data_IF_480379594307
#
_entry.id   IF_480379594307
#
_cell.length_a   1.000
_cell.length_b   1.000
_cell.length_c   1.000
_cell.angle_alpha   90.00
_cell.angle_beta   90.00
_cell.angle_gamma   90.00
#
_symmetry.space_group_name_H-M   'P 1'
#
loop_
_entity.id
_entity.type
_entity.pdbx_description
1 polymer ?
#
# COMPACT_ATOMS: atom_id res chain seq x y z
N UNK A 1 7.65 10.26 29.36
CA UNK A 1 7.85 9.16 28.10
C UNK A 1 8.79 10.00 27.23
N UNK A 2 10.32 9.64 27.25
CA UNK A 2 10.54 10.12 25.66
C UNK A 2 10.13 10.05 24.33
N UNK A 3 10.29 11.07 23.32
CA UNK A 3 10.00 10.84 22.16
C UNK A 3 11.06 9.78 21.39
N UNK A 4 10.52 8.48 20.91
CA UNK A 4 10.94 7.49 19.99
C UNK A 4 12.08 8.48 18.93
N UNK A 5 13.12 8.22 18.84
CA UNK A 5 14.36 9.11 18.04
C UNK A 5 13.98 9.05 16.73
N UNK A 6 13.60 9.43 15.59
CA UNK A 6 13.05 9.92 14.51
C UNK A 6 13.76 8.87 13.73
N UNK A 7 13.20 7.93 13.50
CA UNK A 7 13.56 6.64 12.34
C UNK A 7 13.81 7.82 11.19
N UNK A 8 15.01 7.39 10.27
CA UNK A 8 15.26 7.76 8.91
C UNK A 8 14.02 7.08 8.37
N UNK A 9 13.36 8.42 7.44
CA UNK A 9 12.15 7.97 6.72
C UNK A 9 12.82 8.05 5.50
N UNK A 10 12.17 7.60 4.55
CA UNK A 10 12.32 7.29 3.13
C UNK A 10 11.71 8.74 2.48
N UNK A 11 12.15 9.36 1.71
CA UNK A 11 12.01 10.62 0.86
C UNK A 11 10.58 10.04 0.15
N UNK A 12 9.60 10.75 -0.75
CA UNK A 12 8.39 10.77 -1.00
C UNK A 12 8.80 9.79 -2.55
N UNK A 13 9.53 10.47 -3.21
CA UNK A 13 10.43 9.58 -4.48
C UNK A 13 10.87 8.05 -3.72
N UNK A 14 10.96 7.93 -2.75
CA UNK A 14 11.35 6.40 -2.54
C UNK A 14 10.19 6.01 -2.19
N UNK A 15 9.33 6.09 -1.17
CA UNK A 15 7.99 5.29 -1.08
C UNK A 15 7.36 5.79 -2.27
N UNK A 16 7.11 6.21 -2.75
CA UNK A 16 6.26 6.17 -4.49
C UNK A 16 7.20 4.93 -5.35
N UNK A 17 8.39 4.79 -5.23
CA UNK A 17 8.80 4.20 -6.04
C UNK A 17 8.56 2.32 -5.19
N UNK A 18 9.01 2.36 -4.16
CA UNK A 18 8.28 1.44 -3.36
C UNK A 18 6.91 0.95 -3.62
N UNK A 19 5.94 1.83 -3.29
CA UNK A 19 4.66 1.46 -3.96
C UNK A 19 4.76 0.81 -5.14
N UNK A 20 5.21 1.35 -6.41
CA UNK A 20 5.06 1.43 -7.39
C UNK A 20 5.59 -0.59 -7.42
N UNK A 21 6.44 -0.80 -6.79
CA UNK A 21 7.15 -2.02 -6.69
C UNK A 21 6.25 -3.74 -6.21
N UNK A 22 5.49 -2.69 -5.11
CA UNK A 22 4.86 -3.58 -4.09
C UNK A 22 3.41 -3.60 -4.93
N UNK A 23 2.89 -2.97 -5.63
CA UNK A 23 1.92 -3.09 -6.40
C UNK A 23 1.74 -4.00 -7.89
N UNK A 24 2.74 -3.53 -8.47
CA UNK A 24 3.50 -4.79 -9.72
C UNK A 24 3.82 -5.79 -10.05
N UNK A 25 4.51 -6.37 -8.32
CA UNK A 25 4.63 -7.82 -7.50
C UNK A 25 3.30 -8.20 -7.47
N UNK A 26 2.90 -7.98 -6.77
CA UNK A 26 1.32 -8.36 -6.40
C UNK A 26 0.85 -8.77 -7.88
N UNK A 27 0.35 -7.65 -8.92
CA UNK A 27 -0.57 -7.66 -9.93
C UNK A 27 0.36 -9.00 -10.93
N UNK A 28 1.26 -9.13 -10.85
CA UNK A 28 2.24 -10.22 -11.83
C UNK A 28 1.70 -11.40 -11.14
N UNK A 29 1.34 -11.60 -9.34
CA UNK A 29 1.16 -13.00 -9.09
C UNK A 29 -0.58 -13.50 -9.57
N UNK A 30 -0.81 -12.68 -10.23
CA UNK A 30 -2.19 -12.85 -11.02
C UNK A 30 -2.31 -13.28 -12.52
N UNK A 31 -2.70 -14.55 -13.14
CA UNK A 31 -3.14 -15.03 -14.24
C UNK A 31 -4.49 -15.06 -14.43
N UNK A 32 -4.61 -14.85 -15.94
CA UNK A 32 -3.78 -13.64 -16.60
C UNK A 32 -3.36 -12.04 -15.93
N UNK A 33 -2.10 -11.77 -16.41
CA UNK A 33 -1.60 -10.80 -15.81
C UNK A 33 -2.63 -9.18 -16.08
N UNK A 34 -3.49 -8.82 -14.91
CA UNK A 34 -4.28 -7.85 -15.20
C UNK A 34 -3.41 -6.44 -15.64
N UNK A 35 -4.25 -5.66 -16.18
CA UNK A 35 -4.21 -4.19 -16.62
C UNK A 35 -3.82 -2.98 -15.69
N UNK A 36 -2.79 -2.89 -15.29
CA UNK A 36 -2.76 -1.69 -14.24
C UNK A 36 -3.46 -0.33 -14.88
N UNK A 37 -4.69 0.06 -14.12
CA UNK A 37 -5.29 1.30 -14.48
C UNK A 37 -5.34 2.55 -13.06
N UNK A 38 -4.78 3.56 -13.44
CA UNK A 38 -4.49 4.08 -12.14
C UNK A 38 -5.83 4.44 -11.89
N UNK A 39 -6.10 4.58 -10.58
CA UNK A 39 -7.17 5.08 -9.38
C UNK A 39 -6.62 6.84 -9.27
N UNK A 40 -7.09 7.26 -9.97
CA UNK A 40 -6.51 8.91 -10.43
C UNK A 40 -6.51 9.50 -8.77
N UNK A 41 -7.63 9.72 -8.13
CA UNK A 41 -7.90 10.08 -6.91
C UNK A 41 -6.60 9.68 -5.93
N UNK A 42 -5.65 8.78 -6.13
CA UNK A 42 -4.65 8.16 -4.92
C UNK A 42 -3.46 9.15 -5.44
N UNK A 43 -3.55 9.90 -6.37
CA UNK A 43 -2.26 10.47 -7.08
C UNK A 43 -2.36 11.86 -5.76
N UNK A 44 -3.04 12.02 -4.79
CA UNK A 44 -3.70 12.79 -3.54
C UNK A 44 -2.58 12.69 -3.08
N UNK A 45 -1.61 13.38 -2.14
CA UNK A 45 -0.91 12.95 -0.92
C UNK A 45 -1.67 13.26 0.40
N UNK A 46 -1.45 12.55 1.45
CA UNK A 46 -2.64 12.93 2.94
C UNK A 46 -1.36 13.73 3.45
N UNK A 47 -2.22 14.28 4.22
CA UNK A 47 -1.60 14.86 5.55
C UNK A 47 -1.13 13.74 6.71
N UNK A 48 -0.03 13.82 7.13
CA UNK A 48 -0.15 12.48 8.66
C UNK A 48 -0.64 13.17 9.49
N UNK A 49 -1.78 13.24 10.13
CA UNK A 49 -3.27 13.70 11.28
C UNK A 49 -3.10 12.71 12.15
N UNK A 50 -1.90 12.03 12.56
CA UNK A 50 -2.32 10.90 13.90
C UNK A 50 -1.88 11.86 15.02
N UNK A 51 -2.79 12.17 15.46
CA UNK A 51 -2.87 13.17 16.90
C UNK A 51 -2.00 12.50 17.91
N UNK A 52 -2.09 11.64 18.06
CA UNK A 52 -0.87 10.83 18.87
C UNK A 52 0.29 10.56 19.28
N UNK A 53 0.87 10.47 18.10
CA UNK A 53 2.23 10.15 17.81
C UNK A 53 3.31 11.25 18.17
N UNK A 54 3.02 12.56 18.35
CA UNK A 54 3.44 13.57 18.78
C UNK A 54 4.26 14.48 17.32
N UNK A 55 4.36 14.05 16.53
CA UNK A 55 5.17 14.29 15.03
C UNK A 55 4.44 15.43 14.75
N UNK A 56 5.61 15.88 13.63
CA UNK A 56 4.84 17.19 12.66
C UNK A 56 4.28 17.25 11.84
N UNK A 57 3.01 17.98 11.72
CA UNK A 57 2.44 18.51 10.20
C UNK A 57 3.15 18.40 9.22
N UNK A 58 4.12 18.43 8.88
CA UNK A 58 4.71 18.62 7.70
C UNK A 58 5.12 17.19 7.16
N UNK A 59 4.63 15.99 8.20
CA UNK A 59 4.57 14.40 7.42
C UNK A 59 3.24 14.22 6.86
N UNK A 60 3.76 13.44 5.62
CA UNK A 60 2.80 12.97 4.69
C UNK A 60 3.02 11.32 4.71
N UNK A 61 1.84 11.32 4.02
CA UNK A 61 1.43 9.90 3.86
C UNK A 61 0.68 9.87 2.38
N UNK A 62 1.52 9.25 1.66
CA UNK A 62 1.74 8.64 -0.07
C UNK A 62 0.78 7.36 -0.20
N UNK A 63 0.21 7.11 -1.18
CA UNK A 63 -0.57 5.87 -1.56
C UNK A 63 -0.76 6.00 -2.92
N UNK A 64 -0.29 4.87 -3.78
CA UNK A 64 -1.14 4.54 -4.82
C UNK A 64 -1.87 3.55 -5.09
N UNK A 65 -3.60 3.67 -6.11
CA UNK A 65 -4.57 2.23 -6.22
C UNK A 65 -4.44 2.46 -7.58
N UNK A 66 -4.55 0.98 -7.64
CA UNK A 66 -5.12 0.71 -9.62
C UNK A 66 -5.90 -0.26 -9.60
N UNK A 67 -7.00 -0.02 -10.47
CA UNK A 67 -8.00 -1.12 -10.45
C UNK A 67 -7.48 -2.05 -11.83
N UNK A 68 -7.19 -3.09 -11.24
CA UNK A 68 -7.13 -4.69 -11.70
C UNK A 68 -7.73 -5.08 -12.56
N UNK A 69 -7.67 -4.38 -14.35
CA UNK A 69 -8.52 -4.78 -14.99
C UNK A 69 -8.29 -6.13 -15.73
N UNK A 70 -9.17 -6.82 -16.35
CA UNK A 70 -9.21 -8.07 -17.16
C UNK A 70 -9.13 -9.05 -16.39
N UNK A 71 -9.46 -9.23 -15.26
CA UNK A 71 -9.73 -10.32 -14.34
C UNK A 71 -11.52 -10.38 -14.39
N UNK A 72 -11.65 -11.78 -15.43
CA UNK A 72 -13.08 -12.03 -15.22
C UNK A 72 -14.12 -12.52 -13.67
N UNK A 73 -15.05 -12.09 -13.60
CA UNK A 73 -15.69 -11.51 -12.66
C UNK A 73 -15.49 -13.64 -11.67
N UNK A 74 -15.84 -13.99 -12.19
CA UNK A 74 -15.65 -15.88 -11.97
C UNK A 74 -14.51 -15.94 -10.95
N UNK A 75 -13.11 -15.41 -11.37
CA UNK A 75 -12.08 -15.33 -10.62
C UNK A 75 -11.56 -14.66 -10.10
N UNK A 76 -12.53 -13.10 -9.53
CA UNK A 76 -11.93 -12.67 -8.81
C UNK A 76 -10.90 -13.13 -7.27
N UNK A 77 -11.68 -13.98 -6.79
CA UNK A 77 -11.68 -14.85 -5.39
C UNK A 77 -10.21 -15.30 -5.74
N UNK A 78 -9.96 -15.78 -6.72
CA UNK A 78 -8.74 -16.67 -7.01
C UNK A 78 -7.90 -15.54 -7.60
N UNK A 79 -7.75 -14.91 -7.86
CA UNK A 79 -7.10 -13.68 -7.65
C UNK A 79 -6.41 -13.09 -6.46
N UNK A 80 -7.71 -12.80 -5.46
CA UNK A 80 -7.26 -12.66 -4.28
C UNK A 80 -6.14 -13.44 -3.51
N UNK A 81 -6.71 -15.04 -3.86
CA UNK A 81 -5.79 -15.45 -2.96
C UNK A 81 -4.58 -15.87 -3.49
N UNK A 82 -3.91 -15.49 -4.75
CA UNK A 82 -2.76 -15.31 -5.38
C UNK A 82 -2.05 -13.97 -4.82
N UNK A 83 -2.63 -13.26 -5.13
CA UNK A 83 -2.10 -11.82 -3.97
C UNK A 83 -1.50 -12.19 -2.90
N UNK A 84 -2.61 -12.36 -1.88
CA UNK A 84 -2.82 -12.80 -0.38
C UNK A 84 -1.27 -14.04 -0.73
N UNK A 85 -1.00 -15.25 -1.21
CA UNK A 85 -0.09 -16.06 -1.45
C UNK A 85 1.16 -15.16 -1.23
N UNK A 86 1.49 -14.53 -2.77
CA UNK A 86 2.27 -13.86 -2.93
C UNK A 86 3.08 -12.82 -2.04
N UNK A 87 1.74 -12.13 -1.34
CA UNK A 87 2.29 -11.10 -0.24
C UNK A 87 2.88 -12.30 1.09
N UNK A 88 2.26 -13.25 1.45
CA UNK A 88 2.99 -14.33 2.42
C UNK A 88 4.62 -14.87 1.80
N UNK A 89 4.22 -14.92 0.59
CA UNK A 89 5.70 -15.45 0.22
C UNK A 89 6.99 -14.59 0.02
N UNK A 90 6.51 -13.08 -0.03
CA UNK A 90 7.42 -12.25 0.46
C UNK A 90 7.37 -11.47 1.92
N UNK A 91 6.87 -12.96 3.04
CA UNK A 91 7.36 -12.12 4.02
C UNK A 91 6.32 -11.03 4.84
N UNK A 92 5.30 -10.39 3.94
CA UNK A 92 4.49 -9.72 4.17
C UNK A 92 3.66 -10.06 5.55
N UNK A 93 3.30 -9.24 6.40
CA UNK A 93 2.29 -9.43 7.50
C UNK A 93 0.84 -9.33 7.04
N UNK A 94 0.04 -10.67 6.89
CA UNK A 94 -1.57 -10.39 6.76
C UNK A 94 -1.88 -9.76 7.90
N UNK A 95 -2.47 -8.81 8.13
CA UNK A 95 -3.48 -7.89 8.84
C UNK A 95 -4.78 -8.99 8.95
N UNK A 96 -5.42 -9.13 8.23
CA UNK A 96 -6.98 -9.99 7.68
C UNK A 96 -7.24 -9.90 6.25
N UNK A 97 -8.57 -11.05 6.36
CA UNK A 97 -9.36 -11.49 5.30
C UNK A 97 -10.53 -11.30 5.02
N UNK A 98 -11.02 -10.37 4.45
CA UNK A 98 -12.81 -9.88 4.50
C UNK A 98 -13.55 -10.94 4.58
N UNK A 99 -14.46 -11.19 4.95
CA UNK A 99 -15.46 -12.36 5.00
C UNK A 99 -16.03 -12.63 3.51
N UNK A 100 -16.11 -12.34 2.29
CA UNK A 100 -15.85 -12.77 1.32
C UNK A 100 -15.07 -13.27 0.59
N UNK A 101 -13.77 -13.84 1.18
CA UNK A 101 -12.55 -13.89 0.72
C UNK A 101 -11.75 -12.79 -0.47
N UNK A 102 -12.33 -11.88 -0.95
CA UNK A 102 -12.00 -11.05 -1.46
C UNK A 102 -10.92 -9.99 -1.08
N UNK A 103 -11.30 -9.32 -0.08
CA UNK A 103 -10.69 -8.11 0.71
C UNK A 103 -9.56 -9.13 1.42
N UNK A 104 -8.19 -8.38 1.03
CA UNK A 104 -6.99 -8.83 1.73
C UNK A 104 -6.39 -7.55 2.09
N UNK A 105 -5.96 -7.06 3.84
CA UNK A 105 -5.34 -6.53 4.27
C UNK A 105 -3.88 -6.92 5.01
N UNK A 106 -3.07 -6.12 4.51
CA UNK A 106 -1.84 -6.67 5.07
C UNK A 106 -0.28 -5.31 5.33
N UNK A 107 0.49 -5.62 6.17
CA UNK A 107 1.57 -4.84 6.28
C UNK A 107 2.92 -5.16 5.38
N UNK A 108 3.39 -4.45 4.51
CA UNK A 108 4.95 -5.01 4.25
C UNK A 108 5.56 -5.05 4.81
N UNK A 109 6.96 -5.86 4.71
CA UNK A 109 8.20 -5.63 4.94
C UNK A 109 9.67 -5.54 4.49
N UNK A 110 10.65 -4.57 4.81
CA UNK A 110 10.42 -4.47 6.45
C UNK A 110 9.78 -2.97 7.04
N UNK A 111 9.24 -2.51 5.82
CA UNK A 111 8.55 -0.82 5.81
C UNK A 111 7.35 -0.48 6.23
N UNK A 112 6.53 -1.49 6.81
CA UNK A 112 5.37 -1.68 7.35
C UNK A 112 4.50 -0.55 6.62
N UNK A 113 4.33 -0.55 5.08
CA UNK A 113 3.37 0.33 4.14
C UNK A 113 2.39 -0.74 4.44
N UNK A 114 0.53 -0.30 4.81
CA UNK A 114 -0.17 -0.82 4.40
C UNK A 114 -0.38 -1.45 2.60
N UNK A 115 -0.82 -2.44 3.17
CA UNK A 115 -1.29 -2.63 1.87
C UNK A 115 -2.84 -3.79 1.56
N UNK A 116 -3.79 -3.37 0.87
CA UNK A 116 -4.90 -3.69 0.69
C UNK A 116 -5.38 -4.16 -0.70
N UNK A 117 -6.02 -5.16 -0.94
CA UNK A 117 -6.89 -5.45 -1.76
C UNK A 117 -8.07 -5.42 -1.66
N UNK A 118 -9.08 -4.72 -2.57
CA UNK A 118 -10.83 -4.63 -2.29
C UNK A 118 -11.29 -4.55 -3.05
N UNK A 119 -12.34 -4.67 -3.59
CA UNK A 119 -13.72 -4.98 -4.06
C UNK A 119 -13.99 -3.49 -4.42
N UNK A 120 -14.43 -3.03 -5.44
CA UNK A 120 -14.68 -1.78 -6.29
C UNK A 120 -15.77 -1.68 -7.24
N UNK A 121 -16.49 -0.77 -7.61
CA UNK A 121 -18.05 -1.08 -7.75
C UNK A 121 -17.39 -1.14 -9.55
N UNK A 122 -18.31 -2.16 -10.04
CA UNK A 122 -18.06 -2.24 -11.03
C UNK A 122 -17.42 -3.53 -11.44
N UNK A 123 -17.31 -4.63 -10.49
CA UNK A 123 -17.02 -6.26 -10.29
C UNK A 123 -14.90 -6.26 -10.83
N UNK A 124 -14.37 -4.73 -10.26
CA UNK A 124 -12.94 -4.52 -10.29
C UNK A 124 -12.44 -4.54 -9.20
N UNK A 125 -11.20 -5.68 -8.98
CA UNK A 125 -10.41 -4.87 -7.70
C UNK A 125 -9.94 -4.24 -7.96
N UNK A 126 -9.58 -3.52 -6.67
CA UNK A 126 -8.72 -2.65 -6.56
C UNK A 126 -7.51 -2.50 -5.59
N UNK A 127 -6.21 -2.31 -6.27
CA UNK A 127 -5.06 -2.78 -5.04
C UNK A 127 -4.63 -1.59 -4.62
N UNK A 128 -4.15 -1.36 -3.63
CA UNK A 128 -3.43 -0.19 -3.20
C UNK A 128 -2.56 -0.55 -2.53
N UNK A 129 -1.26 0.43 -1.98
CA UNK A 129 -0.37 0.28 -0.89
C UNK A 129 0.05 1.97 -0.02
N UNK A 130 -0.07 1.96 0.60
CA UNK A 130 0.36 3.55 1.43
C UNK A 130 1.29 3.04 2.55
N UNK A 131 2.05 4.43 2.25
CA UNK A 131 3.45 4.50 3.38
C UNK A 131 3.16 4.61 4.31
N UNK A 132 3.95 4.29 5.71
CA UNK A 132 3.95 4.88 7.07
C UNK A 132 3.83 6.46 6.65
N UNK A 133 3.86 7.45 7.98
CA UNK A 133 3.91 8.75 7.54
C UNK A 133 5.63 8.81 7.75
N UNK A 134 5.92 9.47 6.25
CA UNK A 134 7.13 10.12 5.81
C UNK A 134 7.13 11.57 5.62
N UNK A 135 8.62 12.01 5.71
CA UNK A 135 9.03 13.45 5.32
C UNK A 135 8.82 13.69 4.08
N UNK A 136 8.61 13.97 3.50
CA UNK A 136 8.61 14.34 1.76
C UNK A 136 10.23 14.15 1.75
N UNK A 137 11.62 15.36 2.22
CA UNK A 137 12.37 15.50 2.02
C UNK A 137 13.64 14.05 2.11
N UNK A 138 12.79 13.21 3.30
CA UNK A 138 13.79 12.34 3.85
C UNK A 138 13.59 12.80 5.83
N UNK A 139 14.34 12.63 6.55
CA UNK A 139 14.93 12.43 7.72
C UNK A 139 14.89 14.31 8.50
N UNK A 140 14.34 14.48 9.36
CA UNK A 140 13.57 16.03 9.41
C UNK A 140 14.59 17.09 9.07
N UNK A 141 14.24 17.93 8.65
CA UNK A 141 14.59 19.32 8.16
C UNK A 141 15.52 19.85 9.02
N UNK A 142 16.45 19.80 9.18
CA UNK A 142 17.52 20.00 10.04
C UNK A 142 17.63 19.08 11.64
N UNK A 143 18.33 17.85 11.15
CA UNK A 143 19.74 17.06 11.65
C UNK A 143 21.24 17.88 11.27
N UNK A 144 21.09 18.83 12.43
CA UNK A 144 22.89 19.51 12.74
C UNK A 144 23.09 18.84 13.67
#
# INVERSE_FOLDING_TARGET
MSPMPDRPTITKAQALERIQELIDGAAAAVVPKPKLELYKPSLRDATCDQPTDGGSKDRIVVHREYYLNGIPKDQLKDASRKIKTYWEQQGHYIDGVAPDGIGIYARSRPEDFYLALSWSEGDVLLLGSTSTCIWPNGTPEGGS
#
